data_IF_743025744896
#
_entry.id   IF_743025744896
#
_cell.length_a   1.000
_cell.length_b   1.000
_cell.length_c   1.000
_cell.angle_alpha   90.00
_cell.angle_beta   90.00
_cell.angle_gamma   90.00
#
_symmetry.space_group_name_H-M   'P 1'
#
loop_
_entity.id
_entity.type
_entity.pdbx_description
1 polymer ?
#
# COMPACT_ATOMS: atom_id res chain seq x y z
N UNK A 1 -14.27 -10.64 -5.03
CA UNK A 1 -13.25 -10.57 -4.29
C UNK A 1 -11.61 -11.11 -5.61
N UNK A 2 -11.47 -10.59 -6.31
CA UNK A 2 -10.66 -10.71 -7.33
C UNK A 2 -9.09 -10.32 -7.22
N UNK A 3 -8.40 -11.53 -6.77
CA UNK A 3 -6.87 -11.44 -6.56
C UNK A 3 -5.98 -11.83 -7.33
N UNK A 4 -5.66 -10.54 -8.03
CA UNK A 4 -4.38 -10.78 -9.26
C UNK A 4 -3.30 -11.50 -8.30
N UNK A 5 -2.89 -12.57 -8.47
CA UNK A 5 -1.57 -13.10 -7.71
C UNK A 5 -0.65 -13.53 -9.52
N UNK A 6 -0.02 -12.64 -9.57
CA UNK A 6 1.38 -12.46 -10.79
C UNK A 6 2.61 -13.08 -10.12
N UNK A 7 2.66 -14.61 -10.29
CA UNK A 7 3.95 -15.23 -10.36
C UNK A 7 3.76 -15.95 -9.07
N UNK A 8 4.50 -17.40 -9.25
CA UNK A 8 4.56 -18.68 -8.14
C UNK A 8 5.16 -18.30 -7.08
N UNK A 9 5.14 -17.47 -6.24
CA UNK A 9 5.99 -17.50 -4.92
C UNK A 9 5.12 -17.41 -4.13
N UNK A 10 4.98 -18.82 -3.20
CA UNK A 10 3.92 -19.09 -1.98
C UNK A 10 4.89 -18.51 -1.29
N UNK A 11 4.44 -17.17 -0.09
CA UNK A 11 4.67 -16.40 0.73
C UNK A 11 4.11 -17.06 1.86
N UNK A 12 5.21 -17.96 2.47
CA UNK A 12 4.46 -17.92 4.22
C UNK A 12 5.09 -16.66 5.32
N UNK A 13 4.10 -16.34 6.15
CA UNK A 13 3.72 -15.85 7.27
C UNK A 13 5.34 -15.45 8.06
N UNK A 14 5.97 -16.21 7.72
CA UNK A 14 6.98 -17.07 8.84
C UNK A 14 8.24 -15.64 8.94
N UNK A 15 8.56 -14.95 8.02
CA UNK A 15 9.96 -14.29 7.91
C UNK A 15 10.04 -12.93 8.39
N UNK A 16 9.36 -11.95 9.27
CA UNK A 16 9.13 -10.58 9.65
C UNK A 16 9.87 -10.89 10.93
N UNK A 17 10.79 -10.22 10.40
CA UNK A 17 11.80 -9.95 11.73
C UNK A 17 11.43 -7.90 12.57
N UNK A 18 11.12 -7.59 13.47
CA UNK A 18 11.16 -6.36 13.76
C UNK A 18 12.63 -5.56 13.27
N UNK A 19 12.50 -4.12 12.62
CA UNK A 19 13.18 -2.82 12.85
C UNK A 19 13.16 -2.37 14.28
N UNK A 20 13.83 -1.88 14.93
CA UNK A 20 14.21 -1.22 16.18
C UNK A 20 13.47 0.02 15.66
N UNK A 21 12.69 0.62 16.82
CA UNK A 21 11.58 1.78 16.58
C UNK A 21 12.76 2.68 17.19
N UNK A 22 13.01 4.12 16.33
CA UNK A 22 13.33 5.12 16.98
C UNK A 22 12.24 6.39 16.94
N UNK A 23 11.59 6.48 17.97
CA UNK A 23 10.87 7.63 18.45
C UNK A 23 10.69 8.91 17.08
N UNK A 24 9.97 8.90 16.47
CA UNK A 24 9.65 10.06 15.09
C UNK A 24 8.02 9.70 14.64
N UNK A 25 7.72 11.12 14.36
CA UNK A 25 6.29 11.31 14.35
C UNK A 25 5.88 10.99 12.79
N UNK A 26 7.35 10.31 12.34
CA UNK A 26 7.02 9.91 10.66
C UNK A 26 7.79 8.84 10.72
N UNK A 27 7.06 7.85 9.74
CA UNK A 27 7.70 6.24 9.67
C UNK A 27 9.24 6.53 8.93
N UNK A 28 10.39 5.78 9.17
CA UNK A 28 11.30 6.05 8.68
C UNK A 28 11.18 4.65 7.08
N UNK A 29 11.24 5.68 6.53
CA UNK A 29 11.48 5.04 4.95
C UNK A 29 12.56 4.70 4.60
N UNK A 30 13.05 3.37 4.97
CA UNK A 30 14.09 2.67 4.22
C UNK A 30 14.21 2.59 2.80
N UNK A 31 15.16 3.98 1.96
CA UNK A 31 15.66 3.78 1.22
C UNK A 31 16.84 2.63 0.41
N UNK A 32 16.31 1.47 0.75
CA UNK A 32 17.20 0.80 0.11
C UNK A 32 17.39 0.14 -1.43
N UNK A 33 18.17 0.76 -2.28
CA UNK A 33 18.18 -0.18 -3.48
C UNK A 33 18.72 -1.08 -3.70
N UNK A 34 17.51 -2.17 -4.14
CA UNK A 34 17.65 -3.42 -4.99
C UNK A 34 17.47 -4.21 -3.87
N UNK A 35 16.26 -3.95 -3.10
CA UNK A 35 16.18 -5.15 -1.43
C UNK A 35 14.60 -4.77 -2.06
N UNK A 36 14.19 -5.72 -1.60
CA UNK A 36 12.64 -6.15 -1.67
C UNK A 36 11.75 -5.12 -0.37
N UNK A 37 10.91 -4.79 -1.49
CA UNK A 37 10.17 -3.65 -0.32
C UNK A 37 8.71 -3.57 -0.47
N UNK A 38 8.13 -4.45 0.76
CA UNK A 38 6.20 -4.31 1.08
C UNK A 38 5.95 -2.89 1.18
N UNK A 39 5.42 -2.37 0.62
CA UNK A 39 3.98 -1.69 0.57
C UNK A 39 2.93 -1.06 0.69
N UNK A 40 1.70 -1.03 1.79
CA UNK A 40 0.42 -0.51 1.78
C UNK A 40 0.25 0.61 1.54
N UNK A 41 -0.90 1.01 1.05
CA UNK A 41 -1.52 2.20 0.86
C UNK A 41 -3.29 2.04 1.02
N UNK A 42 -3.60 3.27 1.44
CA UNK A 42 -5.08 2.96 1.44
C UNK A 42 -5.82 4.35 1.08
N UNK A 43 -6.88 4.03 0.57
CA UNK A 43 -7.89 5.50 0.10
C UNK A 43 -8.31 6.42 1.55
N UNK A 44 -8.01 7.76 1.23
CA UNK A 44 -8.71 8.45 2.04
C UNK A 44 -9.73 8.18 3.32
N UNK A 45 -10.82 7.86 2.27
CA UNK A 45 -11.92 7.71 3.32
C UNK A 45 -12.18 6.43 3.89
N UNK A 46 -11.00 5.70 3.70
CA UNK A 46 -10.99 4.39 4.94
C UNK A 46 -10.53 4.32 6.02
N UNK A 47 -10.31 5.36 6.88
CA UNK A 47 -10.25 5.86 7.68
C UNK A 47 -11.33 6.66 8.65
N UNK A 48 -11.94 6.01 9.16
CA UNK A 48 -13.10 5.90 9.89
C UNK A 48 -12.92 6.37 11.50
N UNK A 49 -13.87 6.64 12.00
CA UNK A 49 -13.59 6.94 13.24
C UNK A 49 -13.21 5.51 13.71
N UNK A 50 -13.91 4.10 13.83
CA UNK A 50 -13.18 3.19 14.07
C UNK A 50 -11.53 2.72 13.89
N UNK A 51 -11.49 3.18 12.93
CA UNK A 51 -9.83 2.89 11.92
C UNK A 51 -9.15 3.61 12.75
N UNK A 52 -9.38 5.27 13.28
CA UNK A 52 -8.56 6.11 14.12
C UNK A 52 -8.56 5.62 15.45
N UNK A 53 -9.39 4.54 16.40
CA UNK A 53 -8.63 4.21 17.05
C UNK A 53 -8.21 3.09 17.34
N UNK A 54 -8.18 2.35 16.61
CA UNK A 54 -6.89 1.29 16.12
C UNK A 54 -5.45 2.05 16.39
N UNK A 55 -5.40 3.53 15.31
CA UNK A 55 -4.25 4.30 15.05
C UNK A 55 -3.78 4.59 16.64
N UNK A 56 -4.79 4.74 17.47
CA UNK A 56 -4.36 5.67 18.73
C UNK A 56 -4.04 4.67 20.07
N UNK A 57 -4.34 3.24 19.60
CA UNK A 57 -4.12 2.13 20.72
C UNK A 57 -2.41 2.40 20.91
N UNK A 58 -1.77 2.25 21.68
CA UNK A 58 -0.93 1.69 22.39
C UNK A 58 0.45 0.91 22.32
N UNK A 59 0.27 0.21 20.93
CA UNK A 59 0.63 -0.79 20.06
C UNK A 59 2.39 -0.32 19.14
N UNK A 60 3.06 -1.60 19.30
CA UNK A 60 4.07 -1.62 18.01
C UNK A 60 3.56 -1.20 16.81
N UNK A 61 4.35 -0.13 15.97
CA UNK A 61 3.77 0.17 14.17
C UNK A 61 3.31 -1.19 13.79
N UNK A 62 4.05 -2.31 14.06
CA UNK A 62 3.65 -3.66 13.16
C UNK A 62 2.12 -4.39 13.56
N UNK A 63 2.00 -4.14 14.90
CA UNK A 63 0.40 -4.21 15.43
C UNK A 63 -0.34 -3.78 14.73
N UNK A 64 -0.59 -2.37 15.10
CA UNK A 64 -1.40 -1.35 14.27
C UNK A 64 -1.72 -1.78 12.52
N UNK A 65 -0.45 -1.80 12.02
CA UNK A 65 -0.97 -1.79 11.03
C UNK A 65 -1.50 -3.40 10.53
N UNK A 66 -1.01 -4.10 11.33
CA UNK A 66 -1.91 -5.75 11.12
C UNK A 66 -3.46 -5.99 11.80
N UNK A 67 -3.99 -5.00 12.23
CA UNK A 67 -4.89 -4.57 13.12
C UNK A 67 -6.23 -3.69 11.86
N UNK A 68 -4.96 -3.11 11.34
CA UNK A 68 -5.73 -2.04 10.53
C UNK A 68 -6.06 -2.83 9.14
N UNK A 69 -4.84 -3.62 8.81
CA UNK A 69 -5.41 -4.61 7.70
C UNK A 69 -6.60 -5.62 8.06
N UNK A 70 -6.73 -6.47 8.98
CA UNK A 70 -7.73 -7.09 9.29
C UNK A 70 -9.04 -6.28 9.41
N UNK A 71 -9.45 -4.97 9.46
CA UNK A 71 -10.40 -4.42 9.82
C UNK A 71 -10.51 -3.44 8.61
N UNK A 72 -9.83 -2.85 7.35
CA UNK A 72 -10.10 -2.43 6.51
C UNK A 72 -10.08 -3.51 5.21
N UNK A 73 -9.86 -5.37 5.61
CA UNK A 73 -10.38 -6.41 4.89
C UNK A 73 -11.63 -6.44 4.89
N UNK A 74 -12.37 -5.98 5.95
CA UNK A 74 -14.03 -6.40 6.02
C UNK A 74 -14.45 -5.20 5.81
N UNK A 75 -14.06 -3.46 5.96
CA UNK A 75 -14.39 -2.41 6.37
C UNK A 75 -14.95 -1.76 4.32
N UNK A 76 -16.03 -1.16 4.31
CA UNK A 76 -16.77 -0.45 3.28
C UNK A 76 -16.04 0.43 3.37
N UNK A 77 -15.65 0.79 4.00
CA UNK A 77 -15.23 2.43 4.11
C UNK A 77 -14.19 2.79 3.36
N UNK A 78 -14.76 3.48 2.37
CA UNK A 78 -13.48 3.99 0.91
C UNK A 78 -13.33 3.22 0.03
N UNK A 79 -13.81 2.28 -0.10
CA UNK A 79 -14.32 0.70 -0.98
C UNK A 79 -14.80 1.44 -2.51
N UNK A 80 -13.52 2.41 -3.59
CA UNK A 80 -13.74 2.57 -4.47
C UNK A 80 -13.45 1.80 -5.54
N UNK A 81 -12.18 0.82 -5.00
CA UNK A 81 -11.40 -0.43 -6.25
C UNK A 81 -12.52 -1.32 -6.84
N UNK A 82 -13.16 -1.14 -7.70
CA UNK A 82 -14.20 -2.16 -7.96
C UNK A 82 -13.86 -1.87 -9.98
N UNK A 83 -14.17 -3.21 -10.24
CA UNK A 83 -14.31 -3.21 -12.19
C UNK A 83 -13.16 -2.35 -12.31
N UNK A 84 -13.68 -1.15 -13.50
CA UNK A 84 -12.34 -0.40 -14.17
C UNK A 84 -11.54 0.10 -13.41
N UNK A 85 -12.13 0.42 -12.23
CA UNK A 85 -10.83 1.28 -11.19
C UNK A 85 -9.49 0.50 -10.95
N UNK A 86 -9.83 -1.04 -10.76
CA UNK A 86 -9.04 -2.22 -11.01
C UNK A 86 -8.11 -1.93 -12.14
N UNK A 87 -8.83 -1.74 -12.76
CA UNK A 87 -7.64 -2.47 -14.02
C UNK A 87 -6.86 -0.68 -14.44
N UNK A 88 -7.88 0.26 -14.50
CA UNK A 88 -6.54 1.62 -14.23
C UNK A 88 -5.51 1.58 -12.88
N UNK A 89 -6.17 1.17 -11.80
CA UNK A 89 -5.08 0.92 -11.06
C UNK A 89 -3.78 0.38 -11.79
N UNK A 90 -4.13 -0.59 -11.59
CA UNK A 90 -2.95 -1.85 -12.33
C UNK A 90 -2.75 -1.61 -13.75
N UNK A 91 -2.61 -0.88 -14.50
CA UNK A 91 -2.28 -0.42 -15.49
C UNK A 91 -1.25 0.73 -15.32
N UNK A 92 -1.49 1.48 -14.26
CA UNK A 92 -0.72 2.50 -13.59
C UNK A 92 0.92 2.25 -12.91
N UNK A 93 0.11 0.89 -11.85
CA UNK A 93 1.62 0.02 -11.24
C UNK A 93 2.06 -0.67 -12.33
N UNK A 94 1.39 -1.19 -13.59
CA UNK A 94 2.36 -1.77 -14.20
C UNK A 94 3.40 -0.51 -15.22
N UNK A 95 3.09 0.73 -15.52
CA UNK A 95 3.62 1.62 -16.26
C UNK A 95 4.97 1.56 -15.80
N UNK A 96 5.57 1.57 -14.83
CA UNK A 96 6.71 1.89 -14.08
C UNK A 96 8.03 0.42 -14.04
N UNK A 97 6.75 -0.35 -13.74
CA UNK A 97 7.72 -1.87 -13.74
C UNK A 97 9.08 -1.80 -14.83
N UNK A 98 9.66 -2.31 -14.14
CA UNK A 98 11.43 -2.54 -14.46
C UNK A 98 12.20 -1.56 -15.08
N UNK A 99 11.63 0.15 -14.77
CA UNK A 99 12.43 1.33 -14.72
C UNK A 99 12.05 1.84 -13.24
N UNK A 100 11.57 2.05 -12.57
CA UNK A 100 11.54 2.66 -11.06
C UNK A 100 11.56 1.01 -9.69
N UNK A 101 10.56 0.02 -9.97
CA UNK A 101 10.73 -1.09 -9.39
C UNK A 101 10.63 -2.37 -10.44
N UNK A 102 10.78 -3.50 -9.69
CA UNK A 102 10.44 -4.89 -10.23
C UNK A 102 9.48 -5.18 -9.48
N UNK A 103 8.18 -5.86 -9.75
CA UNK A 103 7.21 -6.20 -9.78
C UNK A 103 6.77 -7.75 -9.22
N UNK A 104 6.99 -8.01 -8.08
CA UNK A 104 6.99 -9.05 -7.26
C UNK A 104 5.65 -9.97 -7.41
N UNK A 105 4.49 -9.02 -6.85
CA UNK A 105 3.26 -9.42 -6.22
C UNK A 105 2.69 -7.98 -5.89
N UNK A 106 1.23 -7.95 -6.56
CA UNK A 106 0.27 -7.29 -5.87
C UNK A 106 -0.87 -8.17 -5.50
N UNK A 107 -1.84 -7.30 -4.72
CA UNK A 107 -3.15 -6.89 -4.39
C UNK A 107 -3.54 -5.92 -4.23
N UNK A 108 -5.07 -5.76 -4.94
CA UNK A 108 -5.66 -4.71 -5.02
C UNK A 108 -6.99 -5.17 -4.58
N UNK A 109 -6.79 -4.33 -3.25
CA UNK A 109 -8.70 -4.72 -2.29
C UNK A 109 -9.72 -3.37 -2.45
N UNK A 110 -10.43 -3.63 -1.89
CA UNK A 110 -11.63 -2.59 -2.22
C UNK A 110 -11.35 -0.82 -2.09
N UNK A 111 -10.58 -0.96 -1.06
CA UNK A 111 -10.31 0.51 -0.51
C UNK A 111 -8.48 0.67 0.23
N UNK A 112 -7.81 -0.62 -0.11
CA UNK A 112 -6.24 -0.72 -0.15
C UNK A 112 -5.58 -1.16 -0.95
N UNK A 113 -4.40 -1.62 -1.25
CA UNK A 113 -3.06 -2.05 -2.34
C UNK A 113 -2.00 -2.51 -1.05
N UNK A 114 -1.72 -3.66 -1.58
CA UNK A 114 -0.73 -3.83 -1.17
C UNK A 114 0.65 -4.15 -2.23
N UNK A 115 1.65 -3.92 -2.40
CA UNK A 115 2.95 -3.94 -3.63
C UNK A 115 3.83 -4.86 -2.26
N UNK A 116 4.54 -5.73 -3.03
CA UNK A 116 5.78 -6.17 -2.71
C UNK A 116 6.55 -5.73 -4.01
N UNK A 117 7.31 -5.35 -4.57
CA UNK A 117 8.15 -5.09 -5.40
C UNK A 117 9.93 -5.32 -4.70
N UNK A 118 10.62 -4.94 -5.97
CA UNK A 118 12.09 -4.81 -5.38
C UNK A 118 12.67 -3.52 -6.47
N UNK A 119 12.77 -2.68 -5.34
CA UNK A 119 13.01 -0.90 -5.28
C UNK A 119 14.34 -1.06 -6.55
N UNK A 120 14.25 0.00 -7.33
CA UNK A 120 15.33 0.01 -8.46
C UNK A 120 15.24 1.50 -8.18
N UNK A 121 14.61 2.66 -7.62
CA UNK A 121 14.65 4.17 -7.43
C UNK A 121 13.93 4.27 -6.02
N UNK A 122 13.85 5.58 -5.18
CA UNK A 122 13.67 6.12 -4.09
C UNK A 122 11.95 5.36 -3.78
N UNK A 123 11.81 4.63 -2.61
CA UNK A 123 10.81 4.34 -2.37
C UNK A 123 9.77 5.55 -2.58
N UNK A 124 9.71 6.79 -2.13
CA UNK A 124 9.13 7.99 -2.34
C UNK A 124 8.69 8.38 -3.33
N UNK A 125 9.71 8.12 -4.69
CA UNK A 125 9.70 8.48 -5.94
C UNK A 125 8.66 7.22 -6.33
N UNK A 126 8.62 5.94 -6.08
CA UNK A 126 7.46 4.93 -6.41
C UNK A 126 6.09 4.94 -6.16
N UNK A 127 6.34 5.51 -4.64
CA UNK A 127 4.89 6.05 -4.52
C UNK A 127 3.71 7.43 -4.60
N UNK A 128 5.02 8.06 -5.25
CA UNK A 128 4.49 9.38 -5.59
C UNK A 128 3.61 9.16 -7.05
N UNK A 129 4.70 8.34 -7.48
CA UNK A 129 4.32 8.10 -8.84
C UNK A 129 2.98 7.36 -9.13
N UNK A 130 2.70 6.34 -8.13
CA UNK A 130 1.62 5.45 -8.57
C UNK A 130 0.05 6.23 -7.71
N UNK A 131 0.73 7.13 -6.52
CA UNK A 131 -0.49 7.21 -6.00
C UNK A 131 -1.00 8.89 -6.31
N UNK A 132 -0.18 9.54 -6.98
CA UNK A 132 -0.25 11.10 -7.79
C UNK A 132 -0.94 10.73 -8.67
N UNK A 133 -0.50 9.69 -9.86
CA UNK A 133 -1.38 9.56 -11.19
C UNK A 133 -2.27 8.99 -11.09
N UNK A 134 -2.74 7.75 -9.86
CA UNK A 134 -3.47 7.05 -9.97
C UNK A 134 -4.95 8.53 -9.52
N UNK A 135 -4.59 9.05 -8.44
CA UNK A 135 -5.42 9.94 -7.80
C UNK A 135 -6.31 10.68 -8.76
N UNK A 136 -5.65 11.24 -9.95
CA UNK A 136 -5.97 11.70 -10.98
C UNK A 136 -6.57 11.40 -11.74
N UNK A 137 -6.26 9.91 -11.93
CA UNK A 137 -7.47 8.83 -13.01
C UNK A 137 -8.78 8.74 -12.37
N UNK A 138 -8.73 7.93 -11.34
CA UNK A 138 -9.61 7.22 -10.28
C UNK A 138 -10.78 8.63 -10.04
N UNK A 139 -10.44 9.89 -9.42
CA UNK A 139 -11.18 11.09 -9.49
C UNK A 139 -11.84 10.90 -10.23
N UNK A 140 -11.29 11.21 -11.49
CA UNK A 140 -11.94 11.71 -12.51
C UNK A 140 -13.23 10.54 -12.83
N UNK A 141 -12.73 9.24 -13.10
CA UNK A 141 -13.27 7.52 -13.18
C UNK A 141 -14.40 7.90 -12.52
N UNK A 142 -14.58 7.68 -11.59
CA UNK A 142 -15.48 8.14 -10.12
C UNK A 142 -16.19 9.18 -10.09
N UNK A 143 -15.93 10.00 -10.68
CA UNK A 143 -16.32 11.95 -10.29
C UNK A 143 -16.63 12.38 -9.19
N UNK A 144 -15.19 11.71 -8.65
CA UNK A 144 -14.59 12.39 -7.10
C UNK A 144 -14.17 13.42 -6.67
N UNK A 145 -13.92 14.23 -5.93
CA UNK A 145 -12.79 15.26 -6.24
C UNK A 145 -12.03 15.15 -4.51
N UNK A 146 -11.09 16.04 -4.18
CA UNK A 146 -10.16 15.64 -3.37
C UNK A 146 -8.97 14.86 -3.36
N UNK A 147 -9.24 14.25 -2.01
CA UNK A 147 -7.55 13.20 -1.67
C UNK A 147 -8.58 11.83 -2.04
N UNK A 148 -7.97 11.31 -3.11
CA UNK A 148 -8.09 9.40 -3.14
C UNK A 148 -7.31 8.87 -2.40
N UNK A 149 -6.09 8.80 -1.99
CA UNK A 149 -5.21 8.29 -1.14
C UNK A 149 -4.91 8.71 0.19
N UNK A 150 -5.03 8.22 1.44
CA UNK A 150 -4.40 8.28 2.49
C UNK A 150 -3.03 9.07 2.11
N UNK A 151 -2.75 10.27 3.03
CA UNK A 151 -1.06 10.87 2.70
C UNK A 151 -0.03 10.26 3.11
N UNK A 152 -0.20 9.02 4.59
CA UNK A 152 0.94 7.97 4.41
C UNK A 152 0.47 6.66 3.77
N UNK A 153 1.91 5.99 3.69
CA UNK A 153 1.85 4.92 3.54
C UNK A 153 2.60 4.06 4.25
N UNK A 154 2.13 2.64 4.66
CA UNK A 154 3.67 1.58 5.46
C UNK A 154 4.64 0.75 3.92
N UNK A 155 5.49 0.84 4.57
CA UNK A 155 6.48 0.34 4.43
C UNK A 155 7.51 -0.84 4.73
N UNK A 156 7.75 -1.50 4.07
CA UNK A 156 8.94 -2.72 5.19
C UNK A 156 9.64 -3.58 4.38
N UNK A 157 11.31 -2.84 4.20
CA UNK A 157 12.06 -3.85 3.68
C UNK A 157 11.98 -5.26 4.45
N UNK A 158 11.63 -6.19 2.96
CA UNK A 158 12.18 -7.74 3.31
C UNK A 158 13.52 -8.35 2.97
N UNK A 159 13.81 -8.68 4.34
CA UNK A 159 15.74 -9.47 3.98
C UNK A 159 15.13 -10.62 3.87
N UNK A 160 16.33 -10.68 3.21
CA UNK A 160 16.61 -12.35 2.63
C UNK A 160 17.38 -13.06 3.74
#
# INVERSE_FOLDING_TARGET
MELFIVSNCIFTKRNFLPTRSTNSKKLPHLCLENHYQFITFRTYDSLDFYARTILEKELTIYKKELELDIYLDNSKSGAYLYGEAIEILKDIIFEKNNILYEIVIFAIMPNHVHLLIKQLDKIANIVKHIKGKSSFILNKHLKKSGRFWHINYFDKAIRE
#
